data_IF_330479405719
#
_entry.id   IF_330479405719
#
_cell.length_a   1.000
_cell.length_b   1.000
_cell.length_c   1.000
_cell.angle_alpha   90.00
_cell.angle_beta   90.00
_cell.angle_gamma   90.00
#
_symmetry.space_group_name_H-M   'P 1'
#
loop_
_entity.id
_entity.type
_entity.pdbx_description
1 polymer ?
#
# COMPACT_ATOMS: atom_id res chain seq x y z
N UNK A 1 -1.92 4.92 11.14
CA UNK A 1 -2.92 5.80 12.58
C UNK A 1 -4.11 5.87 11.97
N UNK A 2 -5.34 5.29 12.07
CA UNK A 2 -6.48 5.79 11.71
C UNK A 2 -7.25 6.35 12.65
N UNK A 3 -7.65 7.59 11.96
CA UNK A 3 -8.57 8.31 13.19
C UNK A 3 -9.84 7.66 12.25
N UNK A 4 -10.82 7.52 13.65
CA UNK A 4 -11.57 6.88 14.42
C UNK A 4 -12.96 8.02 14.14
N UNK A 5 -13.78 8.00 12.92
CA UNK A 5 -15.18 8.77 13.46
C UNK A 5 -16.21 8.11 14.22
N UNK A 6 -16.93 8.36 15.21
CA UNK A 6 -17.93 7.56 15.83
C UNK A 6 -18.77 6.73 15.18
N UNK A 7 -18.70 6.54 13.81
CA UNK A 7 -19.40 5.41 13.24
C UNK A 7 -19.01 4.63 12.43
N UNK A 8 -17.19 5.16 12.52
CA UNK A 8 -16.40 4.02 11.87
C UNK A 8 -16.63 2.78 10.87
N UNK A 9 -17.06 2.11 12.24
CA UNK A 9 -17.22 0.52 11.62
C UNK A 9 -18.22 0.33 10.64
N UNK A 10 -19.50 1.40 10.95
CA UNK A 10 -20.31 1.38 10.06
C UNK A 10 -20.24 1.26 8.72
N UNK A 11 -19.80 2.76 8.62
CA UNK A 11 -18.97 2.89 7.72
C UNK A 11 -18.05 2.21 7.01
N UNK A 12 -17.41 1.28 7.49
CA UNK A 12 -16.64 0.49 6.57
C UNK A 12 -17.44 -0.91 6.16
N UNK A 13 -18.50 -0.91 7.13
CA UNK A 13 -19.32 -2.26 6.41
C UNK A 13 -19.90 -1.77 5.09
N UNK A 14 -20.20 -0.65 5.36
CA UNK A 14 -20.80 -0.06 4.20
C UNK A 14 -20.17 0.78 2.73
N UNK A 15 -19.26 0.36 3.12
CA UNK A 15 -18.00 0.84 2.15
C UNK A 15 -17.73 2.26 1.86
N UNK A 16 -18.00 2.91 3.01
CA UNK A 16 -17.86 4.56 2.77
C UNK A 16 -17.22 5.24 3.63
N UNK A 17 -16.71 4.53 4.57
CA UNK A 17 -15.27 4.83 5.41
C UNK A 17 -14.45 5.93 5.08
N UNK A 18 -13.36 7.10 4.94
CA UNK A 18 -12.78 7.45 4.83
C UNK A 18 -11.69 6.98 4.72
N UNK A 19 -10.49 7.33 3.65
CA UNK A 19 -9.04 6.15 3.71
C UNK A 19 -8.24 7.06 2.97
N UNK A 20 -6.98 7.21 3.97
CA UNK A 20 -5.71 8.40 3.40
C UNK A 20 -4.91 6.56 2.57
N UNK A 21 -4.55 6.54 1.60
CA UNK A 21 -3.91 5.57 0.86
C UNK A 21 -2.39 5.96 1.31
N UNK A 22 -1.49 4.76 1.72
CA UNK A 22 -0.02 5.54 2.28
C UNK A 22 0.58 4.55 0.48
N UNK A 23 1.58 4.83 -0.29
CA UNK A 23 2.28 4.41 -1.02
C UNK A 23 3.34 4.15 -0.27
N UNK A 24 3.94 3.55 -0.32
CA UNK A 24 5.26 2.62 0.39
C UNK A 24 6.33 2.82 -1.02
N UNK A 25 7.20 4.19 -1.04
CA UNK A 25 8.23 4.30 -2.12
C UNK A 25 9.07 3.04 -1.81
N UNK A 26 9.52 1.93 -3.24
CA UNK A 26 10.74 0.99 -2.92
C UNK A 26 11.53 0.78 -4.01
N UNK A 27 13.05 0.90 -4.14
CA UNK A 27 13.94 0.98 -5.16
C UNK A 27 13.08 0.33 -6.39
N UNK A 28 13.44 0.54 -7.41
CA UNK A 28 13.24 -0.17 -8.69
C UNK A 28 14.57 -0.60 -9.30
N UNK A 29 14.51 -1.81 -9.75
CA UNK A 29 16.14 -2.57 -10.10
C UNK A 29 16.32 -1.90 -11.44
N UNK A 30 17.52 -1.32 -11.72
CA UNK A 30 18.16 -0.93 -12.67
C UNK A 30 18.25 -1.93 -14.13
N UNK A 31 18.95 -3.44 -13.66
CA UNK A 31 18.73 -4.31 -14.34
C UNK A 31 17.61 -5.14 -14.67
N UNK A 32 17.81 -5.29 -15.93
CA UNK A 32 16.78 -5.86 -16.62
C UNK A 32 16.26 -7.31 -16.01
N UNK A 33 17.80 -8.27 -15.94
CA UNK A 33 17.70 -9.35 -15.51
C UNK A 33 16.81 -9.37 -13.99
N UNK A 34 17.64 -8.58 -13.19
CA UNK A 34 16.87 -8.69 -11.81
C UNK A 34 15.19 -8.42 -11.88
N UNK A 35 14.81 -7.29 -12.90
CA UNK A 35 13.14 -6.92 -12.96
C UNK A 35 12.76 -8.41 -13.07
N UNK A 36 13.42 -9.23 -14.21
CA UNK A 36 12.65 -10.20 -15.06
C UNK A 36 12.48 -11.19 -13.61
N UNK A 37 13.10 -11.24 -12.83
CA UNK A 37 13.46 -12.36 -11.41
C UNK A 37 12.42 -11.61 -9.96
N UNK A 38 12.11 -10.57 -10.38
CA UNK A 38 11.56 -9.64 -9.51
C UNK A 38 9.86 -10.22 -9.91
N UNK A 39 9.54 -9.51 -10.95
CA UNK A 39 8.15 -9.64 -11.09
C UNK A 39 7.24 -10.73 -10.83
N UNK A 40 7.69 -12.32 -10.68
CA UNK A 40 7.01 -13.41 -10.34
C UNK A 40 6.94 -13.36 -8.81
N UNK A 41 7.78 -12.75 -7.86
CA UNK A 41 7.54 -12.45 -6.35
C UNK A 41 6.57 -11.40 -6.01
N UNK A 42 6.37 -10.03 -6.97
CA UNK A 42 5.59 -9.03 -6.78
C UNK A 42 4.34 -9.91 -7.30
N UNK A 43 3.77 -10.64 -8.21
CA UNK A 43 2.65 -11.28 -8.00
C UNK A 43 2.35 -12.35 -7.14
N UNK A 44 3.06 -13.23 -6.65
CA UNK A 44 2.96 -13.43 -5.06
C UNK A 44 2.79 -12.87 -4.30
N UNK A 45 2.92 -11.38 -3.76
CA UNK A 45 2.69 -10.55 -2.81
C UNK A 45 1.32 -10.61 -3.09
N UNK A 46 0.60 -10.40 -4.50
CA UNK A 46 -0.79 -9.94 -4.46
C UNK A 46 -1.66 -10.94 -4.52
N UNK A 47 -1.43 -12.65 -4.90
CA UNK A 47 -2.33 -13.64 -5.15
C UNK A 47 -2.56 -13.82 -4.11
N UNK A 48 -2.10 -14.24 -2.96
CA UNK A 48 -2.38 -14.75 -1.12
C UNK A 48 -3.84 -13.81 -1.03
N UNK A 49 -3.83 -12.27 -1.17
CA UNK A 49 -4.88 -11.88 -1.04
C UNK A 49 -6.46 -12.34 -1.52
N UNK A 50 -6.47 -12.54 -2.62
CA UNK A 50 -7.36 -13.46 -3.26
C UNK A 50 -7.79 -14.94 -2.89
N UNK A 51 -7.08 -15.00 -2.00
CA UNK A 51 -7.12 -17.09 -1.67
C UNK A 51 -7.66 -16.96 0.10
N UNK A 52 -6.54 -16.39 0.51
CA UNK A 52 -6.91 -15.83 2.07
C UNK A 52 -8.01 -15.43 2.02
N UNK A 53 -8.79 -14.32 1.40
CA UNK A 53 -10.24 -14.28 1.42
C UNK A 53 -11.30 -14.89 0.79
N UNK A 54 -10.97 -15.82 0.14
CA UNK A 54 -11.76 -17.34 -0.02
C UNK A 54 -12.18 -18.22 0.75
N UNK A 55 -11.04 -18.30 1.96
CA UNK A 55 -10.90 -19.28 2.52
C UNK A 55 -11.10 -19.37 4.24
N UNK A 56 -11.70 -20.28 4.87
CA UNK A 56 -11.94 -20.55 5.94
C UNK A 56 -10.96 -21.17 7.02
N UNK A 57 -9.78 -21.72 5.56
CA UNK A 57 -8.82 -22.69 6.42
C UNK A 57 -7.59 -22.10 7.06
N UNK A 58 -7.23 -22.06 8.66
CA UNK A 58 -6.14 -21.40 9.02
C UNK A 58 -5.13 -22.01 8.71
N UNK A 59 -4.84 -23.54 7.69
CA UNK A 59 -3.46 -24.01 7.79
C UNK A 59 -3.56 -23.22 6.70
N UNK A 60 -4.29 -23.00 5.30
CA UNK A 60 -4.07 -22.81 4.31
C UNK A 60 -3.56 -21.57 4.23
N UNK A 61 -4.36 -20.46 4.85
CA UNK A 61 -4.01 -18.89 5.01
C UNK A 61 -2.31 -19.12 5.68
N UNK A 62 -2.03 -20.21 6.64
CA UNK A 62 -0.54 -20.13 7.28
C UNK A 62 0.30 -20.28 6.11
N UNK A 63 -0.18 -20.66 5.26
CA UNK A 63 0.94 -21.88 3.82
C UNK A 63 0.69 -20.11 3.08
N UNK A 64 -0.20 -19.51 2.83
CA UNK A 64 -0.33 -18.38 2.11
C UNK A 64 0.82 -16.88 2.84
N UNK A 65 0.23 -16.67 4.38
CA UNK A 65 1.35 -16.19 4.68
C UNK A 65 2.45 -16.07 4.57
N UNK A 66 2.98 -18.00 4.55
CA UNK A 66 4.34 -18.06 4.43
C UNK A 66 5.40 -17.60 3.37
N UNK A 67 4.46 -17.79 1.94
CA UNK A 67 4.59 -17.86 0.62
C UNK A 67 4.93 -16.29 0.76
N UNK A 68 3.73 -15.20 0.98
CA UNK A 68 3.90 -13.92 1.40
C UNK A 68 5.23 -13.46 1.58
N UNK A 69 5.27 -13.94 2.65
CA UNK A 69 6.61 -13.54 3.43
C UNK A 69 8.26 -13.96 3.02
N UNK A 70 8.12 -14.78 2.34
CA UNK A 70 9.10 -15.16 1.31
C UNK A 70 9.10 -14.31 -0.14
N UNK A 71 8.13 -14.11 -0.41
CA UNK A 71 8.20 -13.22 -1.83
C UNK A 71 8.07 -11.75 -1.05
N UNK A 72 8.16 -11.11 -0.59
CA UNK A 72 8.43 -10.01 0.37
C UNK A 72 9.87 -9.49 0.21
N UNK A 73 10.22 -10.63 1.23
CA UNK A 73 11.70 -11.18 1.00
C UNK A 73 13.02 -11.05 -0.29
N UNK A 74 12.06 -11.82 -1.19
CA UNK A 74 12.71 -12.15 -2.35
C UNK A 74 12.46 -10.56 -3.49
N UNK A 75 11.57 -10.14 -3.29
CA UNK A 75 11.31 -8.36 -3.84
C UNK A 75 12.20 -7.64 -3.38
N UNK A 76 12.84 -7.63 -1.86
CA UNK A 76 13.24 -6.58 -1.52
C UNK A 76 14.71 -6.99 -1.36
N UNK A 77 14.99 -8.06 -1.86
CA UNK A 77 16.49 -8.54 -1.99
C UNK A 77 16.72 -8.30 -3.67
N UNK A 78 15.81 -8.44 -4.83
CA UNK A 78 16.10 -8.03 -5.90
C UNK A 78 15.70 -6.31 -6.28
N UNK A 79 15.11 -5.60 -5.20
CA UNK A 79 14.95 -4.06 -5.03
C UNK A 79 16.41 -3.22 -4.40
N UNK A 80 17.34 -4.21 -3.69
CA UNK A 80 18.28 -3.43 -2.79
C UNK A 80 19.69 -3.33 -3.15
N UNK A 81 19.60 -3.07 -4.51
CA UNK A 81 21.37 -2.36 -5.41
C UNK A 81 21.11 -1.06 -5.53
N UNK A 82 22.20 -0.50 -6.11
CA UNK A 82 21.77 1.34 -6.62
C UNK A 82 20.97 1.17 -7.68
N UNK A 83 19.84 2.06 -7.37
CA UNK A 83 18.34 2.01 -8.27
C UNK A 83 18.77 3.37 -8.17
N UNK A 84 18.47 3.94 -9.09
CA UNK A 84 18.51 5.32 -9.87
C UNK A 84 16.86 5.51 -10.15
N UNK A 85 15.72 4.62 -9.24
CA UNK A 85 14.03 4.94 -9.86
C UNK A 85 14.06 4.55 -8.57
N UNK A 86 12.61 4.97 -7.94
CA UNK A 86 11.54 4.64 -6.88
C UNK A 86 10.68 4.12 -7.72
N UNK A 87 9.75 3.02 -7.31
CA UNK A 87 8.24 2.96 -7.86
C UNK A 87 7.13 2.67 -6.52
N UNK A 88 6.07 2.95 -6.61
CA UNK A 88 5.20 2.98 -5.88
C UNK A 88 4.94 1.47 -5.03
N UNK A 89 4.98 1.19 -4.09
CA UNK A 89 4.47 -0.42 -3.81
C UNK A 89 2.97 -0.67 -4.72
N UNK A 90 2.47 -1.00 -5.63
CA UNK A 90 1.60 -1.40 -6.04
C UNK A 90 1.56 -2.28 -7.48
N UNK A 91 0.00 -2.32 -7.83
CA UNK A 91 0.05 -3.59 -8.79
C UNK A 91 1.00 -3.57 -10.36
N UNK A 92 1.42 -2.00 -10.43
CA UNK A 92 1.81 -1.83 -11.72
C UNK A 92 3.25 -0.86 -11.70
N UNK A 93 4.21 -1.97 -10.66
CA UNK A 93 5.46 -2.12 -10.47
C UNK A 93 6.49 -1.21 -11.57
N UNK A 94 5.59 -1.65 -12.89
CA UNK A 94 6.55 -0.76 -14.24
C UNK A 94 6.24 0.10 -14.21
N UNK A 95 5.16 0.49 -14.63
CA UNK A 95 5.06 1.84 -15.36
C UNK A 95 4.62 2.80 -14.32
N UNK A 96 4.92 2.89 -12.53
CA UNK A 96 5.13 3.68 -12.17
C UNK A 96 6.77 3.98 -11.42
N UNK A 97 6.73 4.10 -12.14
CA UNK A 97 8.94 3.94 -11.57
C UNK A 97 9.76 4.95 -12.65
N UNK A 98 9.59 6.05 -11.24
CA UNK A 98 10.51 7.50 -11.74
C UNK A 98 11.93 7.51 -11.22
N UNK A 99 12.40 8.55 -11.46
CA UNK A 99 13.73 8.77 -10.85
C UNK A 99 13.75 9.72 -9.60
N UNK A 100 14.94 9.01 -8.55
CA UNK A 100 14.69 9.07 -7.35
C UNK A 100 14.55 10.46 -6.77
N UNK A 101 15.72 11.15 -7.75
CA UNK A 101 15.72 12.40 -7.62
C UNK A 101 14.43 14.00 -7.66
N UNK A 102 13.60 12.55 -8.58
CA UNK A 102 12.17 13.74 -8.35
C UNK A 102 11.68 13.44 -6.80
N UNK A 103 12.24 12.88 -5.90
CA UNK A 103 11.69 12.52 -4.66
C UNK A 103 12.73 12.78 -2.94
N UNK A 104 13.61 13.87 -3.86
CA UNK A 104 14.73 14.43 -2.90
C UNK A 104 14.16 15.14 -2.18
N UNK A 105 14.53 16.65 -1.60
CA UNK A 105 14.38 17.11 -0.26
C UNK A 105 13.50 17.42 -0.51
N UNK A 106 12.15 17.11 0.27
CA UNK A 106 11.10 17.86 0.05
C UNK A 106 11.20 19.30 0.08
N UNK A 107 9.97 19.59 -0.81
CA UNK A 107 9.59 21.32 -0.62
C UNK A 107 8.24 21.48 0.06
N UNK A 108 8.11 22.51 1.10
CA UNK A 108 7.38 22.81 1.36
C UNK A 108 6.20 23.82 0.88
N UNK A 109 4.31 23.23 0.98
CA UNK A 109 3.63 23.88 0.16
C UNK A 109 2.41 23.54 1.47
N UNK A 110 1.83 24.73 1.45
CA UNK A 110 0.37 25.33 1.90
C UNK A 110 -0.61 24.47 0.94
N UNK A 111 -1.24 23.49 1.81
CA UNK A 111 -2.32 22.70 1.54
C UNK A 111 -3.49 22.87 2.64
N UNK A 112 -4.70 23.54 2.09
CA UNK A 112 -6.05 23.84 2.64
C UNK A 112 -5.48 24.57 3.94
N UNK A 113 -5.83 24.36 5.23
CA UNK A 113 -5.55 24.89 6.56
C UNK A 113 -3.71 24.36 6.95
N UNK A 114 -3.17 23.21 6.65
CA UNK A 114 -1.98 22.61 6.54
C UNK A 114 -0.79 22.89 5.47
N UNK A 115 0.68 22.98 6.35
CA UNK A 115 1.78 22.87 5.53
C UNK A 115 2.02 21.44 5.28
N UNK A 116 2.48 20.85 4.18
CA UNK A 116 2.71 19.32 3.73
C UNK A 116 3.99 19.57 2.90
N UNK A 117 5.11 18.80 3.49
CA UNK A 117 6.30 18.53 2.90
C UNK A 117 5.71 17.62 1.63
N UNK A 118 5.99 18.15 0.02
CA UNK A 118 6.00 17.41 -1.13
C UNK A 118 7.32 17.14 -1.57
N UNK A 119 7.03 16.01 -2.67
CA UNK A 119 8.51 15.82 -3.60
C UNK A 119 8.80 17.20 -4.52
N UNK A 120 10.34 17.43 -4.36
CA UNK A 120 10.92 18.48 -5.20
C UNK A 120 10.41 18.64 -6.25
N UNK A 121 10.05 17.84 -6.81
CA UNK A 121 9.31 17.58 -8.63
C UNK A 121 8.20 17.01 -8.96
N UNK A 122 7.28 17.52 -7.95
CA UNK A 122 6.11 16.68 -7.78
C UNK A 122 5.33 16.88 -9.67
N UNK A 123 5.98 17.99 -10.15
CA UNK A 123 5.14 18.33 -11.40
C UNK A 123 5.22 17.31 -12.39
N UNK A 124 6.69 16.73 -12.69
CA UNK A 124 7.35 15.42 -13.25
C UNK A 124 6.58 14.19 -12.59
N UNK A 125 6.23 14.10 -11.90
CA UNK A 125 5.35 13.02 -11.04
C UNK A 125 3.97 12.84 -11.31
N UNK A 126 3.42 13.82 -11.40
CA UNK A 126 2.11 14.00 -11.41
C UNK A 126 1.57 14.22 -13.00
N UNK A 127 2.78 14.41 -14.09
CA UNK A 127 2.59 14.49 -15.43
C UNK A 127 3.01 13.40 -15.68
N UNK A 128 3.85 12.53 -15.66
CA UNK A 128 3.72 11.40 -15.41
C UNK A 128 2.88 10.46 -15.13
N UNK A 129 2.10 10.51 -14.03
CA UNK A 129 0.96 9.84 -13.62
C UNK A 129 -0.21 10.21 -14.40
N UNK A 130 -0.78 11.19 -14.85
CA UNK A 130 -1.91 11.57 -15.05
C UNK A 130 -2.02 12.62 -16.53
N UNK A 131 -0.54 12.87 -16.97
CA UNK A 131 -0.91 13.89 -17.93
C UNK A 131 -1.00 15.35 -18.17
N UNK A 132 -1.83 15.57 -18.48
CA UNK A 132 -2.35 16.94 -18.39
C UNK A 132 -3.08 17.02 -16.94
N UNK A 133 -2.37 16.98 -15.68
CA UNK A 133 -3.46 16.80 -14.75
C UNK A 133 -3.90 17.94 -13.86
N UNK A 134 -3.61 18.91 -14.21
CA UNK A 134 -4.11 20.28 -13.79
C UNK A 134 -5.47 20.89 -14.62
N UNK A 135 -5.65 20.24 -15.73
CA UNK A 135 -7.38 20.38 -16.25
C UNK A 135 -8.37 19.45 -16.26
N UNK A 136 -9.18 19.29 -15.22
CA UNK A 136 -9.74 18.52 -14.54
C UNK A 136 -10.48 17.70 -16.06
N UNK A 137 -11.23 16.02 -16.45
CA UNK A 137 -11.54 16.23 -17.03
C UNK A 137 -13.22 16.51 -17.24
N UNK A 138 -14.15 16.80 -18.37
CA UNK A 138 -15.36 16.80 -18.41
C UNK A 138 -16.19 16.06 -17.42
N UNK A 139 -17.04 16.63 -17.18
CA UNK A 139 -18.22 15.88 -16.21
C UNK A 139 -18.72 14.77 -16.57
N UNK A 140 -18.62 14.23 -17.63
CA UNK A 140 -18.92 12.84 -18.47
C UNK A 140 -18.03 11.76 -18.27
N UNK A 141 -16.33 12.07 -18.39
CA UNK A 141 -15.53 11.64 -17.81
C UNK A 141 -15.04 11.28 -16.54
N UNK A 142 -15.69 11.90 -15.45
CA UNK A 142 -15.18 11.90 -14.60
C UNK A 142 -15.61 10.24 -14.29
N UNK A 143 -14.39 9.78 -13.97
CA UNK A 143 -14.53 8.51 -13.00
C UNK A 143 -14.76 8.82 -11.65
N UNK A 144 -15.68 8.00 -10.33
CA UNK A 144 -15.41 8.31 -9.20
C UNK A 144 -14.34 6.94 -9.02
N UNK A 145 -13.46 7.45 -7.50
CA UNK A 145 -12.94 6.28 -7.07
C UNK A 145 -13.08 4.81 -6.64
N UNK A 146 -13.41 4.22 -7.59
CA UNK A 146 -14.58 3.13 -7.22
C UNK A 146 -13.79 2.11 -7.00
N UNK A 147 -12.60 1.84 -6.35
CA UNK A 147 -12.06 0.77 -5.51
C UNK A 147 -12.05 1.14 -4.05
N UNK A 148 -12.91 0.65 -3.13
CA UNK A 148 -13.01 0.32 -1.82
C UNK A 148 -11.79 -1.12 -1.33
N UNK A 149 -10.89 -0.75 -1.07
CA UNK A 149 -9.65 -1.98 -0.50
C UNK A 149 -10.21 -3.25 -0.29
N UNK A 150 -10.20 -3.97 -0.85
CA UNK A 150 -10.55 -5.48 -0.94
C UNK A 150 -9.98 -6.15 0.59
N UNK A 151 -11.22 -6.87 1.48
CA UNK A 151 -11.16 -7.37 2.64
C UNK A 151 -10.71 -6.32 3.93
N UNK A 152 -10.74 -4.96 3.53
CA UNK A 152 -10.50 -3.97 4.94
C UNK A 152 -11.14 -4.15 6.18
N UNK A 153 -12.42 -4.05 6.11
CA UNK A 153 -13.27 -4.54 7.16
C UNK A 153 -12.81 -6.22 8.08
N UNK A 154 -12.45 -7.12 7.05
CA UNK A 154 -11.92 -8.23 7.74
C UNK A 154 -10.57 -8.15 8.18
N UNK A 155 -9.94 -7.31 7.45
CA UNK A 155 -8.58 -6.68 8.28
C UNK A 155 -8.53 -6.23 9.13
N UNK A 156 -9.43 -5.16 9.31
CA UNK A 156 -9.83 -4.76 10.67
C UNK A 156 -10.41 -5.34 11.83
N UNK A 157 -11.35 -6.46 11.74
CA UNK A 157 -11.82 -7.48 12.47
C UNK A 157 -10.60 -8.27 13.13
N UNK A 158 -9.31 -8.71 12.19
CA UNK A 158 -8.31 -9.40 12.73
C UNK A 158 -7.33 -8.90 13.71
N UNK A 159 -6.92 -7.76 13.32
CA UNK A 159 -6.46 -6.56 14.14
C UNK A 159 -6.58 -6.84 15.43
N UNK A 160 -8.31 -6.03 15.49
CA UNK A 160 -8.71 -5.78 16.81
C UNK A 160 -8.72 -7.32 18.01
N UNK A 161 -8.96 -8.35 16.74
CA UNK A 161 -8.55 -9.67 17.25
C UNK A 161 -7.32 -10.14 18.20
N UNK A 162 -6.69 -9.31 17.40
CA UNK A 162 -5.11 -9.95 17.23
C UNK A 162 -4.81 -8.83 18.91
N UNK A 163 -5.34 -7.90 19.28
CA UNK A 163 -5.02 -7.16 20.07
C UNK A 163 -5.36 -7.43 21.27
N UNK A 164 -6.57 -8.08 21.23
CA UNK A 164 -7.53 -8.91 22.19
C UNK A 164 -7.00 -9.68 23.11
N UNK A 165 -5.90 -10.56 22.18
CA UNK A 165 -5.45 -11.76 22.25
C UNK A 165 -4.14 -11.56 22.89
N UNK A 166 -3.37 -10.26 22.67
CA UNK A 166 -1.72 -9.57 23.38
C UNK A 166 -2.82 -8.83 24.32
N UNK A 167 -3.59 -8.02 24.19
CA UNK A 167 -4.17 -7.53 25.78
C UNK A 167 -4.15 -8.65 26.91
N UNK A 168 -4.71 -9.84 26.45
CA UNK A 168 -5.39 -11.20 27.26
C UNK A 168 -3.90 -11.66 28.09
N UNK A 169 -2.70 -11.51 27.00
CA UNK A 169 -2.00 -12.33 27.47
C UNK A 169 -0.60 -11.30 28.03
N UNK A 170 -0.91 -9.89 28.07
CA UNK A 170 0.21 -9.17 28.69
C UNK A 170 -0.67 -9.03 30.02
N UNK A 171 -2.19 -9.36 30.10
CA UNK A 171 -2.79 -9.31 31.79
C UNK A 171 -2.82 -10.86 32.54
N UNK A 172 -2.12 -12.08 31.66
CA UNK A 172 -1.75 -13.52 32.50
C UNK A 172 -0.38 -13.54 32.82
N UNK A 173 0.76 -12.27 32.79
CA UNK A 173 2.00 -12.69 32.91
C UNK A 173 2.41 -11.94 34.04
N UNK A 174 1.47 -10.97 34.87
CA UNK A 174 1.96 -10.67 36.17
C UNK A 174 1.93 -11.40 37.63
N UNK A 175 2.61 -11.66 38.24
CA UNK A 175 3.14 -12.65 39.27
C UNK A 175 2.76 -11.81 40.02
N UNK A 176 1.71 -12.53 40.95
CA UNK A 176 1.22 -11.72 42.32
C UNK A 176 2.61 -11.92 43.71
#
# INVERSE_FOLDING_TARGET
MVIRCDDFEQAMKDKKADFIDIFILMDYPDSLLRRILMYPFVGFDLLPHLVIDRTNSNIVKGLFYGIMHISRKMVRLFSSEKASRYNIRGVQVSKWAWNKEWFGTPTIHDFEDTVIPIPNDYDSILTAMYGDYMTPPPDSEKRGAGSYPYSLYNDYLEDIGKRKKHSRLSQSVMPR
#
